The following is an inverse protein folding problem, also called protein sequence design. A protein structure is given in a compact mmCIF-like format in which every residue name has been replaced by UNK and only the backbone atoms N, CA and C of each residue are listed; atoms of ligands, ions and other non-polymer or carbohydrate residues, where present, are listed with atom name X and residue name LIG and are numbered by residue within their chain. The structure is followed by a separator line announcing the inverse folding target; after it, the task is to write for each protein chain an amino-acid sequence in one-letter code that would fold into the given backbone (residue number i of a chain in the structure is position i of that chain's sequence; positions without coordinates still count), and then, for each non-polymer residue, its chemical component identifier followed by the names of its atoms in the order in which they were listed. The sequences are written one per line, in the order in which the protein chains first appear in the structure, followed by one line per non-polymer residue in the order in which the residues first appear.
data_IF_116558896194
#
_entry.id   IF_116558896194
#
_cell.length_a   1.000
_cell.length_b   1.000
_cell.length_c   1.000
_cell.angle_alpha   90.00
_cell.angle_beta   90.00
_cell.angle_gamma   90.00
#
_symmetry.space_group_name_H-M   'P 1'
#
loop_
_entity.id
_entity.type
_entity.pdbx_description
1 polymer ?
#
# COMPACT_ATOMS: atom_id res chain seq x y z
N UNK A 1 4.28 -3.88 9.28
CA UNK A 1 3.83 -2.56 9.40
C UNK A 1 4.64 -1.69 10.59
N UNK A 2 5.55 -0.58 10.86
CA UNK A 2 5.87 0.35 11.70
C UNK A 2 5.86 1.48 11.62
N UNK A 3 5.40 2.02 13.16
CA UNK A 3 4.97 3.56 13.09
C UNK A 3 5.72 4.28 13.75
N UNK A 4 6.51 5.10 13.35
CA UNK A 4 7.82 6.01 14.04
C UNK A 4 6.90 7.36 13.96
N UNK A 5 6.77 7.66 15.55
CA UNK A 5 6.14 9.40 15.57
C UNK A 5 7.61 10.54 16.09
N UNK A 6 7.28 11.63 15.59
CA UNK A 6 7.65 12.60 16.52
C UNK A 6 6.79 13.39 16.74
N UNK A 7 7.32 14.54 16.94
CA UNK A 7 6.39 16.01 17.48
C UNK A 7 5.66 16.52 16.25
N UNK A 8 6.48 16.84 14.95
CA UNK A 8 5.70 16.77 13.83
C UNK A 8 6.01 16.30 12.32
N UNK A 9 6.16 14.62 12.92
CA UNK A 9 6.17 13.71 11.58
C UNK A 9 5.55 12.41 12.52
N UNK A 10 4.87 11.63 11.22
CA UNK A 10 4.79 10.61 11.91
C UNK A 10 5.47 9.71 10.42
N UNK A 11 5.75 8.43 10.33
CA UNK A 11 6.37 7.89 8.94
C UNK A 11 5.66 6.54 9.75
N UNK A 12 5.23 6.18 8.71
CA UNK A 12 4.64 4.30 8.26
C UNK A 12 5.54 3.66 7.10
N UNK A 13 6.09 2.80 7.93
CA UNK A 13 6.93 2.09 7.06
C UNK A 13 6.01 0.64 7.08
N UNK A 14 6.25 -0.19 5.98
CA UNK A 14 6.15 -1.86 5.58
C UNK A 14 6.96 -2.17 5.21
N UNK A 15 6.65 -3.76 5.11
CA UNK A 15 7.51 -4.70 4.23
C UNK A 15 7.88 -4.39 3.05
N UNK A 16 7.14 -3.84 2.29
CA UNK A 16 7.12 -3.25 0.53
C UNK A 16 8.22 -2.44 0.69
N UNK A 17 9.05 -2.20 1.41
CA UNK A 17 10.16 -1.28 1.64
C UNK A 17 9.16 0.29 1.58
N UNK A 18 8.09 0.69 1.61
CA UNK A 18 7.25 2.48 1.26
C UNK A 18 7.44 2.64 2.87
N UNK A 19 7.95 3.47 2.50
CA UNK A 19 7.81 4.49 4.11
C UNK A 19 7.16 6.19 3.41
N UNK A 20 6.11 6.07 4.33
CA UNK A 20 5.22 7.34 3.91
C UNK A 20 5.59 8.26 5.62
N UNK A 21 5.78 9.65 4.35
CA UNK A 21 5.82 10.60 5.53
C UNK A 21 4.88 11.61 5.96
N UNK A 22 4.35 11.37 7.16
CA UNK A 22 2.86 11.78 7.33
C UNK A 22 3.40 13.10 8.13
N UNK A 23 3.41 14.76 7.55
CA UNK A 23 3.69 16.18 8.09
C UNK A 23 2.66 16.53 8.96
N UNK A 24 2.75 16.86 10.39
CA UNK A 24 1.93 17.22 11.53
C UNK A 24 1.82 18.99 11.65
N UNK A 25 2.43 19.04 11.35
CA UNK A 25 3.19 20.78 10.61
C UNK A 25 2.00 21.60 9.92
N UNK A 26 2.43 22.66 9.80
CA UNK A 26 1.33 23.68 8.36
C UNK A 26 2.48 23.84 7.65
N UNK A 27 2.92 23.52 6.95
CA UNK A 27 3.60 23.41 5.82
C UNK A 27 2.53 23.44 5.07
N UNK A 28 2.52 24.35 3.60
CA UNK A 28 1.94 23.84 2.39
C UNK A 28 2.07 22.73 2.00
N UNK A 29 0.70 22.49 1.63
CA UNK A 29 0.64 21.48 0.57
C UNK A 29 1.33 21.88 -0.68
N UNK A 30 1.83 20.47 -1.41
CA UNK A 30 2.57 21.01 -3.16
C UNK A 30 1.81 21.37 -3.34
N UNK A 31 2.16 22.24 -4.56
CA UNK A 31 0.98 22.60 -5.54
C UNK A 31 0.28 21.46 -6.27
N UNK A 32 -0.81 21.82 -7.13
CA UNK A 32 -2.10 21.16 -7.70
C UNK A 32 -0.93 19.89 -9.34
N UNK A 33 -0.25 20.64 -9.05
CA UNK A 33 0.98 20.42 -10.58
C UNK A 33 1.57 19.07 -10.47
N UNK A 34 1.83 18.78 -8.84
CA UNK A 34 2.59 17.78 -8.31
C UNK A 34 2.09 16.77 -8.35
N UNK A 35 2.10 15.50 -8.73
CA UNK A 35 1.55 14.55 -8.86
C UNK A 35 2.75 13.37 -8.17
N UNK A 36 2.30 12.48 -6.86
CA UNK A 36 2.86 11.33 -6.15
C UNK A 36 2.58 10.49 -6.20
N UNK A 37 3.08 8.87 -6.71
CA UNK A 37 2.44 7.74 -6.53
C UNK A 37 1.58 7.60 -5.65
N UNK A 38 2.51 7.72 -4.11
CA UNK A 38 1.55 7.86 -3.27
C UNK A 38 0.83 8.70 -2.39
N UNK A 39 0.38 9.95 -3.60
CA UNK A 39 -0.01 11.23 -2.43
C UNK A 39 0.61 12.04 -1.65
N UNK A 40 0.11 13.49 -1.32
CA UNK A 40 1.14 13.96 -0.50
C UNK A 40 0.34 13.60 1.04
N UNK A 41 0.59 13.20 1.76
CA UNK A 41 0.12 13.42 3.28
C UNK A 41 0.30 14.23 4.08
N UNK A 42 -0.80 14.62 4.76
CA UNK A 42 -0.65 15.42 5.90
C UNK A 42 -2.07 15.25 7.15
N UNK A 43 -1.24 14.96 7.86
CA UNK A 43 -1.99 14.64 9.53
C UNK A 43 -2.25 15.81 10.45
N UNK A 44 -3.18 15.49 11.40
CA UNK A 44 -3.34 16.30 12.57
C UNK A 44 -4.17 15.43 13.27
N UNK A 45 -4.34 15.90 14.48
CA UNK A 45 -4.94 15.19 15.69
C UNK A 45 -6.64 15.69 16.13
N UNK A 46 -7.25 14.80 15.92
CA UNK A 46 -9.01 15.35 16.46
C UNK A 46 -8.46 14.41 17.87
N UNK A 47 -8.36 15.10 18.59
CA UNK A 47 -8.33 14.17 20.18
C UNK A 47 -7.28 13.80 20.31
N UNK A 48 -7.64 12.31 20.25
CA UNK A 48 -7.06 10.82 20.36
C UNK A 48 -6.87 9.99 18.96
N UNK A 49 -7.40 10.75 18.08
CA UNK A 49 -7.06 9.77 16.66
C UNK A 49 -6.30 10.71 15.57
N UNK A 50 -5.10 10.27 15.34
CA UNK A 50 -4.52 10.91 14.37
C UNK A 50 -5.42 10.48 12.85
N UNK A 51 -5.68 11.76 12.16
CA UNK A 51 -6.81 11.81 11.16
C UNK A 51 -5.51 12.36 9.65
N UNK A 52 -5.30 11.59 8.58
CA UNK A 52 -4.42 11.51 7.43
C UNK A 52 -5.19 11.54 6.26
N UNK A 53 -4.94 13.13 5.50
CA UNK A 53 -5.75 13.08 4.65
C UNK A 53 -4.65 13.22 2.91
N UNK A 54 -4.39 12.49 1.93
CA UNK A 54 -3.60 12.20 1.13
C UNK A 54 -4.63 13.29 -0.34
N UNK A 55 -3.78 13.49 -0.91
CA UNK A 55 -4.14 14.49 -1.85
C UNK A 55 -3.20 14.24 -3.25
N UNK A 56 -3.21 14.99 -4.36
CA UNK A 56 -2.13 15.16 -5.55
C UNK A 56 -1.40 13.61 -5.68
N UNK A 57 -2.53 12.48 -6.23
CA UNK A 57 -1.99 11.41 -6.58
C UNK A 57 -1.36 11.40 -8.28
N UNK A 58 -0.66 10.59 -8.31
CA UNK A 58 0.10 10.55 -10.12
C UNK A 58 -1.56 9.78 -10.25
N UNK A 59 -1.80 9.48 -11.73
CA UNK A 59 -2.88 9.50 -12.11
C UNK A 59 -3.15 7.78 -12.18
N UNK A 60 -1.69 6.99 -12.26
CA UNK A 60 -1.38 5.61 -11.73
C UNK A 60 -1.03 5.26 -10.66
N UNK A 61 -1.40 7.01 -9.43
CA UNK A 61 -1.01 6.02 -8.24
C UNK A 61 -1.60 5.44 -7.46
N UNK A 62 -1.39 4.19 -6.86
CA UNK A 62 -1.78 3.51 -5.98
C UNK A 62 -2.43 3.86 -4.61
N UNK A 63 -3.37 3.43 -4.17
CA UNK A 63 -4.31 3.96 -3.50
C UNK A 63 -4.37 2.52 -2.74
N UNK A 64 -3.19 2.31 -1.90
CA UNK A 64 -3.20 0.97 -0.45
C UNK A 64 -3.39 1.47 0.63
N UNK A 65 -5.00 1.20 0.96
CA UNK A 65 -5.35 1.10 2.40
C UNK A 65 -4.75 0.24 2.85
N UNK A 66 -4.43 0.59 4.34
CA UNK A 66 -3.93 0.14 5.49
C UNK A 66 -2.85 -1.34 4.46
N UNK A 67 -2.01 -0.55 3.70
CA UNK A 67 -0.30 -0.18 3.27
C UNK A 67 -0.01 -1.88 3.56
N UNK A 68 -0.95 -3.08 3.69
CA UNK A 68 -0.36 -4.20 4.06
C UNK A 68 -1.66 -5.77 3.90
N UNK A 69 -1.20 -6.13 3.02
CA UNK A 69 -1.30 -7.82 2.88
C UNK A 69 -3.03 -8.01 3.49
N UNK A 70 -3.95 -7.06 3.37
CA UNK A 70 -5.38 -8.01 3.76
C UNK A 70 -6.38 -7.32 2.56
N UNK A 71 -6.92 -8.62 1.92
CA UNK A 71 -7.74 -8.08 0.68
C UNK A 71 -9.06 -7.61 1.50
N UNK A 72 -9.41 -6.50 1.62
CA UNK A 72 -9.52 -5.48 0.48
C UNK A 72 -9.41 -4.75 0.11
N UNK A 73 -7.75 -4.12 0.84
CA UNK A 73 -7.23 -3.05 1.04
C UNK A 73 -6.18 -1.99 -0.42
N UNK A 74 -5.94 -3.33 -1.40
CA UNK A 74 -5.51 -2.60 -2.94
C UNK A 74 -6.58 -2.61 -3.50
N UNK A 75 -7.05 -0.90 -3.31
CA UNK A 75 -7.65 -0.51 -4.40
C UNK A 75 -6.82 0.51 -5.42
N UNK A 76 -6.87 -0.15 -6.47
CA UNK A 76 -6.42 -0.02 -8.11
C UNK A 76 -7.45 0.82 -8.14
N UNK A 77 -6.69 2.37 -7.97
CA UNK A 77 -7.88 3.60 -8.39
C UNK A 77 -7.03 4.01 -9.90
N UNK A 78 -7.53 3.40 -11.27
CA UNK A 78 -6.74 3.92 -12.84
C UNK A 78 -7.62 5.29 -13.42
N UNK A 79 -7.05 6.28 -12.58
CA UNK A 79 -7.80 7.27 -13.48
C UNK A 79 -7.85 9.09 -12.90
N UNK A 80 -7.98 9.04 -11.80
CA UNK A 80 -8.31 10.52 -11.70
C UNK A 80 -6.95 10.49 -10.93
N UNK A 81 -6.53 12.23 -10.85
CA UNK A 81 -5.84 13.14 -10.03
C UNK A 81 -6.29 13.94 -8.85
N UNK A 82 -7.70 13.51 -9.06
CA UNK A 82 -8.47 14.22 -7.88
C UNK A 82 -9.29 13.07 -6.64
N UNK A 83 -8.40 11.80 -6.93
CA UNK A 83 -9.09 10.95 -5.87
C UNK A 83 -8.14 11.40 -4.18
N UNK A 84 -9.02 11.43 -3.23
CA UNK A 84 -8.68 11.45 -1.70
C UNK A 84 -8.78 10.66 -1.23
N UNK A 85 -7.98 10.67 -0.01
CA UNK A 85 -7.75 9.75 0.56
C UNK A 85 -8.27 10.26 2.43
N UNK A 86 -8.86 9.63 3.12
CA UNK A 86 -8.62 9.68 4.35
C UNK A 86 -8.09 8.71 5.46
N UNK A 87 -7.24 8.44 6.29
CA UNK A 87 -7.11 7.37 7.17
C UNK A 87 -7.04 8.13 8.73
N UNK A 88 -7.99 7.37 9.19
CA UNK A 88 -7.75 7.42 10.79
C UNK A 88 -7.83 6.43 11.19
N UNK A 89 -6.69 6.75 12.68
CA UNK A 89 -5.57 5.93 13.68
C UNK A 89 -5.78 6.45 14.83
N UNK A 90 -6.73 5.56 15.21
CA UNK A 90 -6.52 5.71 17.10
C UNK A 90 -6.60 4.40 17.79
N UNK A 91 -5.36 4.79 18.67
CA UNK A 91 -4.83 4.08 20.03
C UNK A 91 -6.14 3.47 20.81
N UNK A 92 -6.74 1.82 20.68
CA UNK A 92 -7.72 1.36 21.70
C UNK A 92 -6.75 0.83 22.61
N UNK A 93 -6.03 0.50 23.05
CA UNK A 93 -4.64 0.13 24.05
C UNK A 93 -3.39 0.15 24.18
N UNK A 94 -2.89 -0.87 24.40
CA UNK A 94 -1.48 -0.81 24.47
C UNK A 94 -1.31 -1.83 23.38
N UNK A 95 -1.93 -3.04 22.95
CA UNK A 95 -1.65 -3.88 21.65
C UNK A 95 -2.28 -3.04 20.35
N UNK A 96 -3.61 -2.80 20.25
CA UNK A 96 -4.47 -2.73 19.46
C UNK A 96 -4.82 -1.48 19.04
N UNK A 97 -4.65 -1.08 17.50
CA UNK A 97 -4.71 -0.02 16.66
C UNK A 97 -6.00 0.00 16.01
N UNK A 98 -7.26 0.92 16.33
CA UNK A 98 -8.24 1.22 15.55
C UNK A 98 -7.51 1.62 14.14
N UNK A 99 -7.67 1.17 12.59
CA UNK A 99 -7.77 1.89 11.72
C UNK A 99 -8.96 2.26 10.65
N UNK A 100 -9.15 3.11 10.45
CA UNK A 100 -10.39 3.70 9.03
C UNK A 100 -9.78 4.18 7.95
N UNK A 101 -10.41 3.56 7.20
CA UNK A 101 -9.95 4.23 5.46
C UNK A 101 -11.06 4.65 4.62
N UNK A 102 -11.04 5.61 4.07
CA UNK A 102 -12.03 6.03 3.35
C UNK A 102 -11.15 6.72 1.81
N UNK A 103 -11.48 6.48 0.87
CA UNK A 103 -11.28 6.73 -0.37
C UNK A 103 -12.80 7.12 -1.41
N UNK A 104 -12.15 8.86 -1.49
CA UNK A 104 -12.78 9.63 -2.38
C UNK A 104 -12.82 9.96 -3.58
N UNK A 105 -13.02 8.86 -4.27
CA UNK A 105 -12.77 9.28 -6.29
C UNK A 105 -13.84 9.64 -6.86
N UNK A 106 -14.10 10.69 -7.32
CA UNK A 106 -15.61 11.06 -8.13
C UNK A 106 -15.20 10.83 -9.77
N UNK A 107 -14.13 10.21 -10.06
CA UNK A 107 -13.61 9.81 -11.50
C UNK A 107 -14.28 8.16 -11.28
N UNK A 108 -13.90 7.83 -10.44
CA UNK A 108 -14.16 6.07 -10.94
C UNK A 108 -15.45 5.58 -10.01
N UNK A 109 -16.10 6.38 -8.88
CA UNK A 109 -16.72 5.80 -8.20
C UNK A 109 -18.03 6.92 -8.06
N UNK A 110 -19.58 6.27 -7.50
CA UNK A 110 -20.40 7.33 -7.67
C UNK A 110 -20.41 7.67 -6.29
N UNK A 111 -19.99 6.78 -4.99
CA UNK A 111 -19.68 7.39 -3.54
C UNK A 111 -18.33 7.01 -2.96
N UNK A 112 -17.92 7.40 -1.68
CA UNK A 112 -16.77 7.59 -0.85
C UNK A 112 -17.00 5.86 -0.98
N UNK A 113 -15.75 5.02 -0.72
CA UNK A 113 -15.74 3.56 0.29
C UNK A 113 -14.77 3.90 1.06
N UNK A 114 -15.51 3.37 2.47
CA UNK A 114 -15.00 3.09 3.45
C UNK A 114 -14.49 1.43 4.20
N UNK A 115 -14.04 1.55 5.06
CA UNK A 115 -13.37 0.21 5.82
C UNK A 115 -13.06 0.72 7.10
N UNK A 116 -13.23 0.21 7.63
CA UNK A 116 -12.48 -0.37 9.44
C UNK A 116 -12.44 -1.53 9.63
N UNK A 117 -11.37 -1.20 10.82
CA UNK A 117 -10.53 -2.51 11.63
C UNK A 117 -9.96 -2.65 12.63
N UNK A 118 -9.84 -3.28 13.30
CA UNK A 118 -8.81 -3.67 14.37
C UNK A 118 -7.41 -4.08 14.21
N UNK A 119 -6.33 -3.31 13.82
CA UNK A 119 -5.11 -3.75 14.09
C UNK A 119 -4.20 -4.43 15.32
N UNK A 120 -3.47 -5.32 15.15
CA UNK A 120 -2.64 -5.64 16.48
C UNK A 120 -1.15 -5.63 16.44
N UNK A 121 -0.61 -4.91 17.90
CA UNK A 121 1.01 -5.31 17.33
C UNK A 121 1.25 -6.43 17.75
N UNK A 122 2.35 -6.57 16.66
CA UNK A 122 2.98 -7.59 16.56
C UNK A 122 4.07 -8.05 18.22
N UNK A 123 4.38 -8.95 18.33
CA UNK A 123 5.58 -9.02 19.89
C UNK A 123 7.09 -8.45 19.24
N UNK A 124 7.66 -8.71 20.53
CA UNK A 124 9.13 -8.00 20.42
C UNK A 124 9.84 -9.00 19.73
N UNK A 125 9.35 -9.95 19.59
CA UNK A 125 10.44 -11.25 18.71
C UNK A 125 9.98 -11.02 16.84
N UNK A 126 8.80 -10.32 16.56
CA UNK A 126 8.24 -10.36 15.22
C UNK A 126 9.08 -9.11 14.33
N UNK A 127 9.78 -9.13 13.79
CA UNK A 127 10.70 -7.53 12.82
C UNK A 127 10.21 -7.42 11.49
N UNK A 128 10.36 -5.84 11.30
CA UNK A 128 9.40 -5.93 9.97
C UNK A 128 10.27 -5.97 9.40
N UNK A 129 10.31 -7.38 8.39
CA UNK A 129 11.33 -7.82 7.06
C UNK A 129 11.32 -6.84 6.04
N UNK A 130 11.84 -7.01 4.89
CA UNK A 130 11.57 -6.80 3.71
C UNK A 130 10.75 -7.83 2.82
N UNK A 131 9.62 -7.78 2.30
CA UNK A 131 9.17 -8.29 1.11
C UNK A 131 9.97 -8.53 0.29
N UNK A 132 10.38 -9.43 0.05
CA UNK A 132 11.61 -9.27 -0.76
C UNK A 132 11.27 -10.11 -2.07
N UNK A 133 10.49 -10.99 -2.48
CA UNK A 133 9.63 -11.66 -3.42
C UNK A 133 10.27 -12.04 -5.07
N UNK A 134 11.35 -10.96 -5.60
CA UNK A 134 12.04 -11.45 -6.11
C UNK A 134 13.17 -12.22 -5.83
N UNK A 135 13.89 -12.10 -4.91
CA UNK A 135 14.83 -13.07 -4.27
C UNK A 135 14.47 -14.40 -4.41
N UNK A 136 15.79 -14.95 -5.39
CA UNK A 136 15.36 -16.77 -5.26
C UNK A 136 14.93 -17.01 -5.96
N UNK A 137 13.55 -16.33 -6.60
CA UNK A 137 12.55 -16.71 -7.27
C UNK A 137 13.13 -17.03 -8.77
N UNK A 138 13.10 -18.39 -8.86
CA UNK A 138 13.62 -19.46 -10.05
C UNK A 138 12.66 -19.94 -10.88
N UNK A 139 11.32 -19.54 -10.36
CA UNK A 139 10.18 -19.93 -11.02
C UNK A 139 9.80 -19.66 -12.83
N UNK A 140 10.29 -18.64 -13.12
CA UNK A 140 10.77 -18.20 -14.73
C UNK A 140 11.85 -19.07 -15.57
N UNK A 141 12.69 -19.23 -14.56
CA UNK A 141 14.27 -20.62 -15.13
C UNK A 141 13.32 -21.73 -15.37
N UNK A 142 12.47 -22.23 -14.36
CA UNK A 142 11.86 -23.53 -14.43
C UNK A 142 10.65 -23.46 -15.01
N UNK A 143 9.90 -22.52 -15.16
CA UNK A 143 8.92 -22.66 -16.67
C UNK A 143 9.46 -22.40 -17.78
N UNK A 144 10.44 -21.82 -18.04
CA UNK A 144 11.24 -22.42 -19.55
C UNK A 144 12.29 -22.89 -19.59
N UNK A 145 12.66 -23.55 -19.12
CA UNK A 145 13.56 -25.18 -19.08
C UNK A 145 12.34 -26.26 -19.00
N UNK A 146 10.86 -25.83 -18.41
CA UNK A 146 10.13 -27.16 -19.10
C UNK A 146 9.68 -27.25 -20.17
N UNK A 147 9.28 -25.84 -20.30
CA UNK A 147 9.09 -25.39 -21.76
C UNK A 147 9.83 -26.15 -23.49
N UNK A 148 11.30 -25.73 -22.94
CA UNK A 148 12.06 -26.55 -23.54
C UNK A 148 12.22 -28.19 -23.83
N UNK A 149 12.19 -28.31 -22.49
CA UNK A 149 12.25 -29.70 -22.83
C UNK A 149 10.78 -30.51 -22.98
N UNK A 150 9.64 -30.34 -23.34
CA UNK A 150 8.25 -30.06 -24.25
C UNK A 150 8.99 -30.37 -25.23
N UNK A 151 9.12 -28.93 -25.66
CA UNK A 151 9.59 -28.90 -27.71
C UNK A 151 11.01 -30.02 -28.09
N UNK A 152 11.42 -30.53 -27.28
CA UNK A 152 12.73 -31.35 -27.66
C UNK A 152 11.73 -32.67 -27.73
N UNK A 153 11.02 -33.14 -26.51
CA UNK A 153 10.23 -34.57 -26.73
C UNK A 153 9.38 -34.35 -27.77
N UNK A 154 8.45 -33.29 -28.36
CA UNK A 154 7.64 -33.42 -29.50
C UNK A 154 8.68 -33.40 -30.71
N UNK A 155 10.01 -32.80 -30.90
CA UNK A 155 10.85 -32.83 -32.11
C UNK A 155 11.26 -34.30 -32.25
N UNK A 156 11.16 -34.55 -31.20
CA UNK A 156 11.85 -36.31 -31.29
C UNK A 156 10.77 -37.33 -31.25
N UNK A 157 9.33 -37.85 -30.87
CA UNK A 157 8.45 -37.85 -31.54
C UNK A 157 8.36 -37.73 -33.18
N UNK A 158 8.51 -39.68 -33.47
CA UNK A 158 8.24 -39.70 -34.68
C UNK A 158 7.00 -39.28 -35.17
N UNK A 159 6.55 -38.89 -36.59
CA UNK A 159 5.69 -38.65 -36.85
C UNK A 159 4.96 -39.86 -37.23
N UNK A 160 4.20 -40.80 -36.54
CA UNK A 160 3.67 -41.84 -37.13
C UNK A 160 2.66 -41.55 -38.45
N UNK A 161 2.91 -41.94 -39.21
CA UNK A 161 2.29 -41.77 -40.99
C UNK A 161 1.32 -43.65 -40.67
#
# INVERSE_FOLDING_TARGET
MEIIQSPQTVVVRTEALRSQLIYLDERPRPPASVHLEQGAARGHWEDDTLVVEYSNFAVDGMVVGARNYSPPAIIMSDGTVNKRVTERWKRLDDTHLLYGFTLDDPGTRTRPYSVEFVMWRLTDQEQLVEYACHEGNVNLEFTLSGARAQEREEEEEPQAK
#
